data_IF_654305172677
#
_entry.id   IF_654305172677
#
_cell.length_a   1.000
_cell.length_b   1.000
_cell.length_c   1.000
_cell.angle_alpha   90.00
_cell.angle_beta   90.00
_cell.angle_gamma   90.00
#
_symmetry.space_group_name_H-M   'P 1'
#
loop_
_entity.id
_entity.type
_entity.pdbx_description
1 polymer ?
#
# COMPACT_ATOMS: atom_id res chain seq x y z
N UNK A 1 21.95 5.66 52.38
CA UNK A 1 21.36 3.97 52.23
C UNK A 1 20.16 4.20 51.35
N UNK A 2 20.55 3.83 49.78
CA UNK A 2 19.57 4.00 49.11
C UNK A 2 19.18 2.35 48.31
N UNK A 3 17.76 2.42 48.59
CA UNK A 3 16.52 1.39 48.08
C UNK A 3 15.99 1.69 47.14
N UNK A 4 16.23 1.77 45.82
CA UNK A 4 15.26 1.83 44.66
C UNK A 4 14.57 0.67 44.76
N UNK A 5 13.35 1.09 44.51
CA UNK A 5 12.07 0.16 44.52
C UNK A 5 11.77 0.38 42.56
N UNK A 6 11.90 -0.91 42.12
CA UNK A 6 11.72 -1.60 41.11
C UNK A 6 10.15 -1.78 41.24
N UNK A 7 9.44 -1.30 40.72
CA UNK A 7 8.40 -1.71 39.79
C UNK A 7 8.35 -1.84 38.50
N UNK A 8 8.51 -2.86 38.48
CA UNK A 8 8.66 -4.34 37.24
C UNK A 8 7.47 -4.50 37.05
N UNK A 9 6.76 -4.02 35.69
CA UNK A 9 5.66 -3.94 35.07
C UNK A 9 5.90 -5.67 34.72
N UNK A 10 5.06 -6.62 35.40
CA UNK A 10 4.45 -7.82 34.47
C UNK A 10 4.03 -7.80 33.48
N UNK A 11 4.44 -7.89 32.20
CA UNK A 11 4.10 -8.51 30.78
C UNK A 11 3.11 -9.94 31.05
N UNK A 12 1.83 -9.82 31.22
CA UNK A 12 0.92 -11.13 31.49
C UNK A 12 1.19 -11.82 29.85
N UNK A 13 2.38 -12.23 29.64
CA UNK A 13 2.67 -13.26 28.17
C UNK A 13 1.60 -14.60 28.70
N UNK A 14 0.28 -14.19 28.77
CA UNK A 14 -0.69 -15.55 28.44
C UNK A 14 0.19 -16.22 26.95
N UNK A 15 0.16 -17.77 27.53
CA UNK A 15 0.51 -18.73 26.35
C UNK A 15 -0.79 -18.18 25.11
N UNK A 16 -0.22 -17.82 24.04
CA UNK A 16 -0.98 -17.37 22.76
C UNK A 16 -0.88 -18.79 22.07
N UNK A 17 -2.21 -20.28 22.38
CA UNK A 17 -2.40 -21.18 21.55
C UNK A 17 -2.79 -21.03 20.28
N UNK A 18 -2.47 -20.76 19.46
CA UNK A 18 -3.29 -20.32 18.02
C UNK A 18 -4.08 -21.53 17.73
N UNK A 19 -4.96 -21.49 17.44
CA UNK A 19 -5.46 -22.62 16.68
C UNK A 19 -5.65 -22.16 15.25
N UNK A 20 -5.33 -22.64 14.39
CA UNK A 20 -5.93 -22.62 12.85
C UNK A 20 -7.32 -22.77 13.03
N UNK A 21 -7.25 -20.72 12.56
CA UNK A 21 -8.52 -20.63 12.31
C UNK A 21 -8.45 -20.10 10.74
N UNK A 22 -9.19 -20.65 9.55
CA UNK A 22 -9.53 -19.39 8.54
C UNK A 22 -10.34 -18.66 8.99
N UNK A 23 -10.05 -17.49 8.04
CA UNK A 23 -11.51 -16.60 8.42
C UNK A 23 -11.44 -15.63 7.03
N UNK A 24 -12.63 -15.39 6.68
CA UNK A 24 -12.92 -14.33 5.20
C UNK A 24 -12.70 -13.17 6.08
N UNK A 25 -12.25 -12.16 5.01
CA UNK A 25 -11.77 -10.42 5.83
C UNK A 25 -12.92 -9.55 5.00
N UNK A 26 -13.17 -8.78 5.38
CA UNK A 26 -13.51 -7.56 4.67
C UNK A 26 -12.91 -6.20 5.42
N UNK A 27 -11.97 -5.29 4.49
CA UNK A 27 -11.36 -4.01 5.03
C UNK A 27 -11.21 -3.04 4.70
N UNK A 28 -11.08 -2.04 5.68
CA UNK A 28 -11.28 -1.02 4.61
C UNK A 28 -9.50 0.04 5.16
N UNK A 29 -8.84 0.14 3.88
CA UNK A 29 -7.47 0.67 4.54
C UNK A 29 -8.13 2.59 3.26
N UNK A 30 -7.05 3.53 4.12
CA UNK A 30 -6.77 4.57 4.06
C UNK A 30 -5.22 4.58 3.53
N UNK A 31 -4.94 5.36 2.56
CA UNK A 31 -3.15 5.77 2.51
C UNK A 31 -3.79 7.40 2.67
N UNK A 32 -3.03 8.22 3.42
CA UNK A 32 -3.04 9.39 2.78
C UNK A 32 -1.07 10.23 3.58
N UNK A 33 -0.85 11.02 2.71
CA UNK A 33 0.19 11.88 2.90
C UNK A 33 0.24 12.77 4.39
N UNK A 34 -1.29 13.17 4.27
CA UNK A 34 -1.77 14.40 4.87
C UNK A 34 -1.43 14.10 6.32
N UNK A 35 -1.46 12.81 6.85
CA UNK A 35 -0.97 11.89 8.04
C UNK A 35 0.88 12.68 8.41
N UNK A 36 1.41 13.08 7.39
CA UNK A 36 2.86 13.38 7.36
C UNK A 36 3.07 14.46 7.29
N UNK A 37 2.12 15.49 7.15
CA UNK A 37 2.03 16.53 6.57
C UNK A 37 2.27 17.16 5.60
N UNK A 38 2.40 16.57 4.75
CA UNK A 38 2.00 16.84 2.84
C UNK A 38 0.96 16.34 2.32
N UNK A 39 0.15 17.51 0.65
CA UNK A 39 -0.45 17.08 0.12
C UNK A 39 0.35 17.20 -0.90
N UNK A 40 1.46 15.59 -1.56
CA UNK A 40 1.72 16.19 -3.17
C UNK A 40 1.94 14.43 -3.66
N UNK A 41 2.50 14.03 -4.76
CA UNK A 41 3.40 12.82 -5.04
C UNK A 41 2.11 12.04 -5.16
N UNK A 42 1.98 10.67 -4.69
CA UNK A 42 0.82 10.05 -4.14
C UNK A 42 0.35 10.63 -2.93
N UNK A 43 -0.89 10.86 -3.06
CA UNK A 43 -1.43 11.78 -1.88
C UNK A 43 -2.61 10.71 -1.10
N UNK A 44 -2.96 10.16 -1.64
CA UNK A 44 -4.42 9.41 -1.39
C UNK A 44 -5.39 8.37 -1.58
N UNK A 45 -5.69 7.32 -0.97
CA UNK A 45 -6.07 6.03 -1.56
C UNK A 45 -7.07 5.58 -0.55
N UNK A 46 -8.27 5.18 -1.00
CA UNK A 46 -9.31 4.39 -0.88
C UNK A 46 -9.50 3.04 -0.95
N UNK A 47 -9.68 1.67 -0.01
CA UNK A 47 -9.41 0.75 -0.76
C UNK A 47 -10.47 0.22 0.16
N UNK A 48 -11.91 -0.57 -0.33
CA UNK A 48 -12.49 -1.59 0.10
C UNK A 48 -12.04 -3.02 -0.22
N UNK A 49 -11.98 -4.01 0.51
CA UNK A 49 -11.47 -5.32 0.35
C UNK A 49 -12.04 -6.26 0.95
N UNK A 50 -12.70 -7.28 -0.07
CA UNK A 50 -13.28 -8.83 0.59
C UNK A 50 -12.15 -9.87 0.12
N UNK A 51 -11.73 -10.49 1.15
CA UNK A 51 -11.11 -11.84 0.99
C UNK A 51 -11.61 -13.00 1.34
N UNK A 52 -11.50 -13.99 1.15
CA UNK A 52 -12.49 -15.53 1.39
C UNK A 52 -11.58 -16.10 2.36
N UNK A 53 -12.77 -16.95 3.23
CA UNK A 53 -11.70 -17.47 3.87
C UNK A 53 -10.97 -19.14 2.84
N UNK A 54 -9.36 -18.61 3.05
CA UNK A 54 -8.70 -19.32 2.05
C UNK A 54 -8.87 -20.98 2.95
N UNK A 55 -9.02 -21.96 2.38
CA UNK A 55 -9.26 -23.76 2.45
C UNK A 55 -7.62 -24.28 2.00
N UNK A 56 -6.90 -23.54 1.22
CA UNK A 56 -5.51 -24.00 0.44
C UNK A 56 -5.47 -22.21 -0.70
N UNK A 57 -5.95 -22.33 -1.51
CA UNK A 57 -5.58 -21.03 -2.35
C UNK A 57 -7.08 -20.07 -1.74
N UNK A 58 -6.69 -18.55 -1.33
CA UNK A 58 -7.46 -17.28 -1.03
C UNK A 58 -7.75 -16.72 -2.22
N UNK A 59 -8.97 -15.97 -2.54
CA UNK A 59 -9.13 -15.07 -3.68
C UNK A 59 -9.88 -13.72 -2.80
N UNK A 60 -9.53 -12.63 -3.35
CA UNK A 60 -9.76 -11.77 -2.83
C UNK A 60 -10.50 -10.80 -4.52
N UNK A 61 -11.34 -10.14 -3.34
CA UNK A 61 -11.91 -8.63 -4.92
C UNK A 61 -11.71 -7.28 -3.94
N UNK A 62 -11.25 -6.23 -4.63
CA UNK A 62 -11.50 -5.01 -4.24
C UNK A 62 -11.58 -4.21 -5.19
N UNK A 63 -12.24 -3.02 -4.44
CA UNK A 63 -12.54 -1.88 -5.21
C UNK A 63 -11.63 -0.77 -4.47
N UNK A 64 -10.74 -0.18 -5.58
CA UNK A 64 -9.87 0.98 -4.89
C UNK A 64 -9.90 2.30 -5.55
N UNK A 65 -9.99 3.92 -4.98
CA UNK A 65 -9.25 4.85 -5.62
C UNK A 65 -8.33 5.28 -5.23
N UNK A 66 -7.58 5.82 -6.06
CA UNK A 66 -6.16 6.62 -5.80
C UNK A 66 -6.00 8.14 -6.21
N UNK A 67 -4.84 8.34 -6.25
CA UNK A 67 -5.07 10.31 -6.22
C UNK A 67 -3.58 9.85 -6.42
N UNK A 68 -2.79 10.94 -7.25
CA UNK A 68 -1.58 12.04 -7.38
C UNK A 68 -1.89 13.28 -7.36
N UNK A 69 -1.05 14.32 -6.55
CA UNK A 69 -1.19 15.56 -6.83
C UNK A 69 0.35 16.62 -7.37
N UNK A 70 0.24 17.73 -7.89
CA UNK A 70 0.71 18.35 -7.59
C UNK A 70 1.90 18.64 -6.16
N UNK A 71 2.89 19.28 -5.93
CA UNK A 71 3.31 20.05 -4.94
C UNK A 71 2.23 21.05 -4.22
N UNK A 72 1.70 21.85 -5.13
CA UNK A 72 0.78 23.36 -4.59
C UNK A 72 -0.46 22.98 -5.13
N UNK A 73 -1.16 22.27 -4.71
CA UNK A 73 -2.56 22.08 -4.72
C UNK A 73 -3.60 23.47 -5.31
N UNK A 74 -3.43 24.53 -4.27
CA UNK A 74 -3.62 25.67 -4.22
C UNK A 74 -3.57 26.79 -5.88
N UNK A 75 -2.66 25.95 -6.47
CA UNK A 75 -2.03 26.99 -7.83
C UNK A 75 -3.27 26.08 -9.02
N UNK A 76 -3.98 27.14 -9.73
CA UNK A 76 -5.18 26.80 -10.71
C UNK A 76 -4.51 26.73 -11.83
N UNK A 77 -3.43 26.64 -12.58
CA UNK A 77 -2.40 26.08 -13.34
C UNK A 77 -1.41 25.43 -13.28
N UNK A 78 -0.89 24.77 -13.91
CA UNK A 78 0.09 23.54 -13.77
C UNK A 78 1.26 24.29 -13.77
N UNK A 79 1.51 23.35 -13.14
CA UNK A 79 3.48 24.45 -12.33
C UNK A 79 4.55 23.51 -13.16
N UNK A 80 5.71 24.43 -13.29
CA UNK A 80 7.13 24.05 -13.93
C UNK A 80 7.58 22.55 -12.85
N UNK A 81 8.17 21.77 -13.74
CA UNK A 81 8.34 20.17 -12.83
C UNK A 81 7.87 19.99 -11.95
N UNK A 82 6.51 19.46 -12.28
CA UNK A 82 5.74 19.27 -11.19
C UNK A 82 4.80 17.94 -12.01
N UNK A 83 4.61 16.86 -11.24
CA UNK A 83 3.21 15.81 -12.49
C UNK A 83 1.80 16.29 -12.54
N UNK A 84 1.52 16.17 -13.67
CA UNK A 84 -0.65 16.50 -13.41
C UNK A 84 -0.94 15.97 -12.15
N UNK A 85 -2.36 16.74 -11.93
CA UNK A 85 -2.88 15.53 -11.45
C UNK A 85 -3.55 14.41 -12.17
N UNK A 86 -3.79 13.13 -11.30
CA UNK A 86 -4.35 12.06 -11.93
C UNK A 86 -4.98 10.92 -10.95
N UNK A 87 -6.08 10.72 -11.25
CA UNK A 87 -6.53 10.05 -10.51
C UNK A 87 -6.70 8.63 -10.79
N UNK A 88 -7.06 7.22 -10.23
CA UNK A 88 -7.39 5.97 -10.62
C UNK A 88 -8.53 5.73 -9.64
N UNK A 89 -9.85 5.09 -10.50
CA UNK A 89 -11.28 3.99 -9.79
C UNK A 89 -10.62 2.68 -10.54
N UNK A 90 -10.63 1.78 -10.00
CA UNK A 90 -10.00 0.08 -10.21
C UNK A 90 -10.89 -0.88 -9.23
N UNK A 91 -10.99 -1.97 -9.79
CA UNK A 91 -11.47 -3.41 -9.66
C UNK A 91 -10.32 -4.04 -9.47
N UNK A 92 -9.97 -4.65 -8.68
CA UNK A 92 -9.12 -6.21 -8.79
C UNK A 92 -9.53 -7.51 -8.19
N UNK A 93 -9.10 -8.54 -8.86
CA UNK A 93 -9.52 -9.79 -8.12
C UNK A 93 -7.73 -10.39 -8.18
N UNK A 94 -7.57 -10.77 -6.93
CA UNK A 94 -6.45 -11.83 -6.83
C UNK A 94 -6.46 -13.10 -6.15
N UNK A 95 -5.71 -13.58 -6.54
CA UNK A 95 -5.51 -15.01 -6.02
C UNK A 95 -4.46 -15.33 -5.03
N UNK A 96 -4.12 -16.00 -3.69
CA UNK A 96 -2.73 -16.22 -3.01
C UNK A 96 -2.85 -17.67 -2.44
N UNK A 97 -1.80 -18.21 -2.08
CA UNK A 97 -1.45 -18.84 -1.41
C UNK A 97 -0.34 -18.76 -0.64
N UNK A 98 -0.27 -19.62 0.39
CA UNK A 98 1.21 -19.12 1.40
C UNK A 98 1.19 -20.60 2.61
N UNK A 99 2.10 -21.17 2.82
CA UNK A 99 2.88 -21.53 3.37
C UNK A 99 3.80 -21.12 4.38
N UNK A 100 4.56 -21.64 5.27
CA UNK A 100 5.26 -21.06 6.32
C UNK A 100 6.72 -20.99 5.51
N UNK A 101 7.10 -21.35 4.05
CA UNK A 101 8.34 -21.37 3.53
C UNK A 101 8.11 -20.31 2.27
N UNK A 102 7.14 -19.85 1.76
CA UNK A 102 6.96 -19.27 0.66
C UNK A 102 5.28 -18.92 0.21
N UNK A 103 5.00 -17.53 -0.22
CA UNK A 103 4.26 -17.36 -0.66
C UNK A 103 4.12 -16.65 -1.80
N UNK A 104 2.80 -16.84 -3.00
CA UNK A 104 2.32 -16.48 -3.64
C UNK A 104 1.03 -15.51 -4.17
N UNK A 105 0.98 -14.90 -5.34
CA UNK A 105 0.18 -13.89 -5.85
C UNK A 105 -0.06 -13.89 -6.80
N UNK A 106 -1.19 -14.27 -7.59
CA UNK A 106 -1.72 -13.48 -8.83
C UNK A 106 -2.67 -12.55 -9.02
N UNK A 107 -2.78 -11.42 -9.27
CA UNK A 107 -4.17 -10.42 -9.86
C UNK A 107 -4.61 -9.82 -10.86
N UNK A 108 -5.23 -9.48 -11.38
CA UNK A 108 -5.85 -8.85 -12.32
C UNK A 108 -6.57 -7.52 -11.98
N UNK A 109 -5.79 -6.44 -12.30
CA UNK A 109 -7.02 -4.97 -12.05
C UNK A 109 -7.47 -4.66 -13.24
N UNK A 110 -8.82 -3.87 -13.40
CA UNK A 110 -8.85 -3.34 -14.30
C UNK A 110 -9.75 -1.74 -13.78
N UNK A 111 -9.71 -0.51 -14.87
CA UNK A 111 -10.21 0.32 -14.04
C UNK A 111 -9.82 1.48 -15.03
N UNK A 112 -10.01 2.70 -14.92
CA UNK A 112 -9.76 4.23 -15.41
C UNK A 112 -9.10 5.06 -14.85
N UNK A 113 -8.29 5.66 -15.43
CA UNK A 113 -7.44 6.82 -14.93
C UNK A 113 -8.44 8.41 -15.74
N UNK A 114 -8.11 9.34 -15.20
CA UNK A 114 -8.24 10.67 -15.59
C UNK A 114 -10.11 11.04 -15.06
N UNK A 115 -11.00 11.65 -15.37
CA UNK A 115 -11.98 12.74 -14.87
C UNK A 115 -13.24 11.06 -14.42
N UNK A 116 -12.93 10.33 -15.18
CA UNK A 116 -14.03 8.86 -14.74
C UNK A 116 -13.72 8.44 -13.30
N UNK A 117 -12.31 8.80 -13.20
CA UNK A 117 -11.92 7.79 -11.63
C UNK A 117 -12.61 8.36 -11.01
N UNK A 118 -13.74 9.94 -10.89
CA UNK A 118 -14.02 10.60 -9.80
C UNK A 118 -13.30 11.14 -8.53
N UNK A 119 -11.69 11.26 -8.82
CA UNK A 119 -11.08 11.65 -8.04
C UNK A 119 -11.44 13.07 -7.45
N UNK A 120 -10.67 13.85 -7.96
CA UNK A 120 -11.56 15.41 -8.29
C UNK A 120 -12.44 15.13 -6.83
N UNK A 121 -13.79 14.72 -7.02
CA UNK A 121 -14.73 15.21 -6.36
C UNK A 121 -14.60 14.00 -4.69
N UNK A 122 -13.77 13.32 -4.95
CA UNK A 122 -13.81 12.40 -3.75
C UNK A 122 -12.56 13.37 -2.84
N UNK A 123 -11.50 13.59 -3.60
CA UNK A 123 -10.46 14.85 -2.49
C UNK A 123 -11.41 15.75 -2.02
N UNK A 124 -12.29 16.82 -2.38
CA UNK A 124 -12.76 18.09 -2.66
C UNK A 124 -13.58 16.95 -1.18
N UNK A 125 -14.35 16.16 -1.18
CA UNK A 125 -15.32 15.50 0.13
C UNK A 125 -14.28 15.14 0.90
N UNK A 126 -12.90 14.77 0.82
CA UNK A 126 -12.26 14.19 2.49
C UNK A 126 -11.67 16.51 2.58
N UNK A 127 -11.43 17.00 1.79
CA UNK A 127 -10.91 18.14 2.30
C UNK A 127 -11.45 19.23 3.19
N UNK A 128 -13.01 19.10 2.30
CA UNK A 128 -14.29 20.04 2.99
C UNK A 128 -14.57 19.14 4.44
N UNK A 129 -14.52 17.94 5.03
CA UNK A 129 -14.59 17.05 6.06
C UNK A 129 -13.65 17.62 7.18
N UNK A 130 -12.06 17.61 6.66
CA UNK A 130 -11.36 17.53 7.37
C UNK A 130 -10.25 19.04 7.43
N UNK A 131 -11.02 20.04 6.60
CA UNK A 131 -10.94 21.62 6.76
C UNK A 131 -9.40 21.75 5.77
N UNK A 132 -8.80 21.18 5.11
CA UNK A 132 -7.87 21.38 4.07
C UNK A 132 -8.00 22.54 2.99
N UNK A 133 -7.03 22.99 2.03
CA UNK A 133 -7.51 23.79 1.23
C UNK A 133 -7.57 22.85 -0.35
N UNK A 134 -8.80 24.12 -0.67
CA UNK A 134 -9.13 23.17 -1.74
C UNK A 134 -8.15 23.18 -2.67
N UNK A 135 -7.82 21.97 -3.88
CA UNK A 135 -7.34 21.48 -4.73
C UNK A 135 -7.81 22.54 -6.59
N UNK A 136 -6.93 23.21 -6.83
CA UNK A 136 -7.74 24.16 -7.92
C UNK A 136 -6.96 23.75 -9.30
N UNK A 137 -5.91 22.10 -9.15
CA UNK A 137 -5.72 22.16 -10.49
C UNK A 137 -6.26 20.88 -11.61
N UNK A 138 -7.61 20.11 -11.01
CA UNK A 138 -7.84 19.19 -11.50
C UNK A 138 -8.44 19.05 -12.84
N UNK A 139 -8.62 20.33 -13.17
CA UNK A 139 -8.78 20.81 -14.91
C UNK A 139 -7.61 20.37 -15.93
N UNK A 140 -6.39 19.81 -15.25
CA UNK A 140 -5.20 19.54 -16.31
C UNK A 140 -5.00 18.25 -15.83
N UNK A 141 -5.79 17.70 -15.20
CA UNK A 141 -5.48 16.11 -14.66
C UNK A 141 -5.21 15.20 -16.41
N UNK A 142 -4.50 13.81 -15.89
CA UNK A 142 -4.25 13.08 -17.40
C UNK A 142 -5.68 12.85 -17.54
N UNK A 143 -5.84 12.69 -18.82
CA UNK A 143 -7.12 12.43 -19.95
C UNK A 143 -7.58 10.94 -18.86
N UNK A 144 -9.01 10.43 -19.52
CA UNK A 144 -9.42 9.42 -19.35
C UNK A 144 -8.97 8.44 -20.26
N UNK A 145 -8.12 7.12 -19.74
CA UNK A 145 -7.61 5.80 -20.14
C UNK A 145 -8.44 4.52 -19.45
N UNK A 146 -9.04 3.90 -19.76
CA UNK A 146 -9.42 2.45 -19.68
C UNK A 146 -7.69 1.99 -19.58
N UNK A 147 -7.65 1.27 -17.85
CA UNK A 147 -6.22 0.85 -17.99
C UNK A 147 -6.87 -0.41 -17.47
N UNK A 148 -5.56 -1.85 -17.51
CA UNK A 148 -5.62 -2.84 -16.89
C UNK A 148 -4.20 -2.87 -16.20
N UNK A 149 -4.28 -4.04 -15.38
CA UNK A 149 -2.66 -4.46 -15.22
C UNK A 149 -2.83 -6.04 -14.68
N UNK A 150 -1.92 -7.08 -14.89
CA UNK A 150 -1.79 -8.12 -14.20
C UNK A 150 -0.51 -8.20 -13.31
N UNK A 151 -0.38 -8.88 -12.44
CA UNK A 151 0.44 -8.92 -11.21
C UNK A 151 0.72 -10.13 -10.56
N UNK A 152 1.71 -10.57 -10.28
CA UNK A 152 2.54 -11.69 -9.72
C UNK A 152 3.64 -11.13 -8.96
N UNK A 153 3.44 -11.81 -8.00
CA UNK A 153 4.55 -12.00 -6.73
C UNK A 153 4.12 -13.04 -5.49
N UNK A 154 6.25 -13.05 -5.50
CA UNK A 154 6.44 -14.57 -4.73
C UNK A 154 7.34 -14.09 -4.06
N UNK A 155 7.23 -14.90 -2.43
CA UNK A 155 8.26 -14.37 -1.59
C UNK A 155 8.25 -15.94 -1.03
N UNK A 156 9.81 -15.43 -0.68
CA UNK A 156 10.50 -17.20 0.03
C UNK A 156 11.09 -16.62 1.08
N UNK A 157 11.07 -17.72 2.14
CA UNK A 157 11.18 -17.52 3.65
C UNK A 157 12.95 -17.77 3.78
N UNK A 158 13.83 -16.77 3.94
CA UNK A 158 15.34 -16.93 4.07
C UNK A 158 15.86 -17.72 5.52
N UNK A 159 15.21 -16.72 6.29
CA UNK A 159 15.85 -17.42 8.21
C UNK A 159 14.08 -16.68 8.91
N UNK A 160 13.95 -17.85 9.94
CA UNK A 160 13.00 -17.96 11.12
C UNK A 160 13.34 -18.12 12.18
N UNK A 161 13.39 -17.35 13.12
CA UNK A 161 13.51 -17.69 14.77
C UNK A 161 12.00 -17.59 15.45
N UNK A 162 12.13 -17.58 16.77
CA UNK A 162 11.19 -17.42 17.61
C UNK A 162 10.27 -16.00 17.69
N UNK A 163 10.98 -15.09 17.25
CA UNK A 163 10.83 -13.61 17.50
C UNK A 163 10.22 -13.14 15.74
N UNK A 164 11.02 -13.50 15.09
CA UNK A 164 11.66 -12.49 14.17
C UNK A 164 11.95 -13.72 12.85
N UNK A 165 11.84 -12.86 11.50
CA UNK A 165 12.07 -13.88 10.36
C UNK A 165 12.53 -12.64 9.23
N UNK A 166 13.55 -13.31 8.51
CA UNK A 166 13.79 -12.86 7.39
C UNK A 166 13.25 -13.11 5.71
N UNK A 167 12.84 -12.26 4.76
CA UNK A 167 12.19 -13.24 3.58
C UNK A 167 12.34 -12.23 2.58
N UNK A 168 12.37 -12.58 1.68
CA UNK A 168 12.75 -11.93 0.36
C UNK A 168 11.70 -12.23 -0.61
N UNK A 169 11.39 -11.29 -1.80
CA UNK A 169 10.29 -11.53 -2.72
C UNK A 169 10.91 -10.84 -3.89
N UNK A 170 10.02 -11.27 -4.94
CA UNK A 170 10.04 -10.20 -6.43
C UNK A 170 8.67 -10.34 -6.99
N UNK A 171 8.15 -9.29 -7.53
CA UNK A 171 7.31 -8.93 -8.13
C UNK A 171 7.42 -8.35 -9.44
N UNK A 172 6.13 -9.00 -10.66
CA UNK A 172 6.08 -8.41 -11.96
C UNK A 172 4.83 -7.98 -12.20
N UNK A 173 4.80 -6.61 -12.32
CA UNK A 173 3.28 -6.22 -12.94
C UNK A 173 3.26 -5.61 -14.18
N UNK A 174 2.21 -6.10 -15.09
CA UNK A 174 2.19 -5.41 -16.68
C UNK A 174 1.00 -5.19 -17.24
N UNK A 175 0.92 -4.11 -18.30
CA UNK A 175 -0.35 -3.85 -18.71
C UNK A 175 0.06 -1.92 -19.07
N UNK A 176 -1.01 -1.39 -19.01
CA UNK A 176 -0.57 0.00 -19.17
C UNK A 176 -0.64 1.11 -17.96
N UNK A 177 -0.94 0.50 -16.84
CA UNK A 177 -1.23 1.54 -15.56
C UNK A 177 0.31 1.89 -15.66
N UNK A 178 1.04 0.50 -14.64
CA UNK A 178 2.25 1.16 -13.83
C UNK A 178 3.40 -1.03 -14.31
N UNK A 179 3.81 -0.97 -15.59
CA UNK A 179 4.34 -1.54 -15.28
C UNK A 179 5.76 -2.07 -14.92
N UNK A 180 6.42 -2.98 -14.23
CA UNK A 180 7.37 -3.10 -13.56
C UNK A 180 7.83 -4.98 -13.20
N UNK A 181 9.69 -4.37 -13.00
CA UNK A 181 9.71 -5.51 -12.39
C UNK A 181 10.55 -5.02 -10.73
N UNK A 182 10.25 -5.67 -9.90
CA UNK A 182 10.86 -5.42 -8.11
C UNK A 182 11.07 -6.59 -7.91
N UNK A 183 12.04 -6.19 -6.82
CA UNK A 183 12.85 -7.18 -5.81
C UNK A 183 12.72 -6.43 -4.35
N UNK A 184 12.55 -7.58 -3.23
CA UNK A 184 12.29 -6.56 -1.85
C UNK A 184 13.14 -7.91 -1.21
N UNK A 185 13.65 -7.03 0.24
CA UNK A 185 13.51 -8.26 1.38
C UNK A 185 12.37 -7.17 2.28
N UNK A 186 11.85 -8.22 3.35
CA UNK A 186 11.54 -7.79 4.29
C UNK A 186 12.05 -8.38 5.93
N UNK A 187 12.06 -7.81 6.85
CA UNK A 187 12.36 -8.06 8.41
C UNK A 187 11.06 -8.14 9.19
N UNK A 188 10.29 -9.02 9.81
CA UNK A 188 9.66 -9.12 10.40
C UNK A 188 9.95 -9.32 12.17
N UNK A 189 9.46 -9.09 13.17
CA UNK A 189 9.50 -8.64 14.27
C UNK A 189 8.83 -9.01 15.03
N UNK A 190 8.03 -10.31 15.41
CA UNK A 190 6.94 -10.73 16.62
C UNK A 190 6.02 -11.95 16.63
N UNK A 191 4.93 -12.04 16.53
CA UNK A 191 4.12 -12.99 16.73
C UNK A 191 3.30 -13.92 15.88
N UNK A 192 3.56 -15.32 15.48
CA UNK A 192 2.72 -15.90 14.05
C UNK A 192 3.74 -15.61 12.82
N UNK A 193 4.34 -15.29 12.81
CA UNK A 193 4.84 -15.30 11.61
C UNK A 193 4.63 -15.93 10.59
N UNK A 194 5.03 -17.45 10.76
CA UNK A 194 4.80 -18.55 10.01
C UNK A 194 3.46 -18.51 9.69
N UNK A 195 2.65 -17.85 9.91
CA UNK A 195 1.19 -18.33 8.71
C UNK A 195 0.65 -16.97 8.84
N UNK A 196 1.61 -15.96 8.31
CA UNK A 196 1.50 -14.82 7.80
C UNK A 196 2.90 -14.29 6.95
N UNK A 197 3.71 -15.11 6.24
CA UNK A 197 4.32 -15.15 5.16
C UNK A 197 4.13 -14.37 3.88
N UNK A 198 4.73 -13.54 3.27
CA UNK A 198 4.33 -12.81 2.16
C UNK A 198 2.91 -11.30 2.34
N UNK A 199 2.90 -11.31 3.67
CA UNK A 199 1.77 -10.22 3.97
C UNK A 199 2.25 -9.06 3.66
N UNK A 200 3.46 -8.76 3.53
CA UNK A 200 3.84 -7.20 3.55
C UNK A 200 4.63 -6.81 2.19
N UNK A 201 4.83 -5.52 1.78
CA UNK A 201 4.70 -5.39 0.49
C UNK A 201 5.05 -3.39 0.62
N UNK A 202 5.05 -2.72 -0.12
CA UNK A 202 5.30 -1.64 -0.38
C UNK A 202 4.11 -1.16 -1.17
N UNK A 203 3.26 -1.58 -1.62
CA UNK A 203 1.98 -1.49 -2.62
C UNK A 203 1.36 -0.86 -1.65
N UNK A 204 0.36 0.81 -2.55
CA UNK A 204 -0.55 1.53 -2.01
C UNK A 204 -1.90 0.17 -1.31
N UNK A 205 -2.34 0.67 -0.30
CA UNK A 205 -3.50 -0.09 0.48
C UNK A 205 -2.96 -1.28 0.54
N UNK A 206 -1.75 -1.89 0.60
CA UNK A 206 -1.33 -3.42 0.84
C UNK A 206 -0.46 -3.21 1.36
N UNK A 207 0.39 -2.15 2.58
CA UNK A 207 1.29 -2.14 2.64
C UNK A 207 1.80 -3.42 3.92
N UNK A 208 -0.09 -4.02 4.51
CA UNK A 208 -0.14 -5.65 4.92
C UNK A 208 -1.17 -5.66 4.54
N UNK A 209 -0.79 -6.60 3.55
CA UNK A 209 -2.22 -7.11 2.80
C UNK A 209 -2.80 -8.31 3.78
N UNK A 210 -3.96 -8.13 4.13
CA UNK A 210 -4.72 -8.30 5.37
C UNK A 210 -5.30 -9.71 5.08
N UNK A 211 -5.07 -10.35 3.61
CA UNK A 211 -5.63 -11.80 2.93
C UNK A 211 -4.72 -12.48 3.60
N UNK A 212 -3.74 -12.14 3.41
CA UNK A 212 -2.68 -13.46 4.33
C UNK A 212 -2.18 -13.51 5.69
N UNK A 213 -3.13 -12.73 6.49
CA UNK A 213 -3.37 -13.02 7.75
C UNK A 213 -4.16 -13.71 7.95
N UNK A 214 -4.98 -14.46 6.82
CA UNK A 214 -6.26 -15.43 7.06
C UNK A 214 -6.12 -16.96 7.64
N UNK A 215 -4.66 -17.18 8.02
CA UNK A 215 -4.40 -18.41 8.20
C UNK A 215 -3.94 -18.08 9.74
N UNK A 216 -3.87 -17.19 10.76
CA UNK A 216 -3.76 -16.85 12.08
C UNK A 216 -4.69 -16.50 12.94
N UNK A 217 -5.47 -17.42 14.04
CA UNK A 217 -6.10 -16.48 14.80
C UNK A 217 -5.99 -15.50 15.52
N UNK A 218 -4.81 -14.96 15.93
CA UNK A 218 -4.23 -13.82 16.05
C UNK A 218 -3.04 -13.67 16.13
N UNK A 219 -2.10 -12.31 15.93
CA UNK A 219 -0.27 -11.99 15.73
C UNK A 219 -0.43 -10.92 16.14
N UNK A 220 0.53 -10.35 16.31
CA UNK A 220 1.32 -9.00 16.63
C UNK A 220 2.43 -8.68 15.87
N UNK A 221 2.81 -7.82 14.56
CA UNK A 221 4.21 -8.00 14.19
C UNK A 221 4.34 -6.59 13.95
N UNK A 222 5.75 -6.11 13.83
CA UNK A 222 6.06 -5.00 13.39
C UNK A 222 7.19 -5.62 12.05
N UNK A 223 7.47 -4.86 11.03
CA UNK A 223 8.37 -5.26 10.20
C UNK A 223 8.85 -3.51 9.16
N UNK A 224 10.14 -4.14 8.61
CA UNK A 224 10.60 -2.90 7.84
C UNK A 224 10.76 -3.93 6.29
N UNK A 225 10.38 -3.42 5.00
CA UNK A 225 10.73 -3.70 3.90
C UNK A 225 11.12 -2.69 3.18
N UNK A 226 12.03 -3.37 2.07
CA UNK A 226 12.81 -2.14 1.24
C UNK A 226 12.56 -2.92 0.17
N UNK A 227 12.83 -2.14 -0.96
CA UNK A 227 12.21 -2.52 -2.40
C UNK A 227 13.35 -1.58 -3.51
N UNK A 228 13.87 -2.56 -4.69
CA UNK A 228 14.07 -1.70 -5.50
C UNK A 228 13.04 -2.01 -6.76
N UNK A 229 12.70 -1.09 -7.33
CA UNK A 229 12.18 -1.75 -8.77
C UNK A 229 13.14 -1.05 -9.60
N UNK A 230 12.59 -1.29 -11.54
CA UNK A 230 12.67 -0.96 -12.63
C UNK A 230 11.40 -0.75 -13.20
N UNK A 231 10.62 0.49 -13.41
CA UNK A 231 9.40 0.75 -13.97
C UNK A 231 9.34 0.91 -15.71
N UNK A 232 8.61 0.45 -16.11
CA UNK A 232 8.90 0.41 -17.60
C UNK A 232 7.73 1.57 -18.03
N UNK A 233 6.70 1.74 -17.18
CA UNK A 233 5.99 2.66 -18.02
C UNK A 233 4.84 3.12 -16.75
N UNK A 234 4.29 4.56 -16.80
CA UNK A 234 3.59 5.10 -15.37
C UNK A 234 2.84 6.08 -16.02
N UNK A 235 1.52 5.15 -16.30
CA UNK A 235 0.58 6.84 -16.94
C UNK A 235 0.01 7.67 -16.03
N UNK A 236 0.19 7.79 -14.85
CA UNK A 236 0.21 8.66 -13.35
C UNK A 236 1.18 9.99 -13.76
N UNK A 237 2.51 9.81 -14.32
CA UNK A 237 3.04 10.64 -15.05
C UNK A 237 3.67 10.80 -16.40
N UNK A 238 3.07 9.98 -17.34
CA UNK A 238 3.64 9.72 -18.99
C UNK A 238 2.20 9.77 -19.40
N UNK A 239 1.40 9.61 -19.25
CA UNK A 239 -0.37 9.52 -19.78
C UNK A 239 -0.46 10.82 -20.19
N UNK A 240 -1.12 10.70 -21.50
CA UNK A 240 -1.93 12.01 -21.80
C UNK A 240 -2.92 12.86 -21.16
N UNK A 241 -2.72 14.83 -21.39
CA UNK A 241 -3.02 15.17 -20.36
C UNK A 241 -2.56 16.55 -21.22
N UNK A 242 -3.38 18.11 -20.79
CA UNK A 242 -3.43 19.15 -21.33
C UNK A 242 -1.72 19.41 -21.50
N UNK A 243 -1.79 20.45 -22.55
CA UNK A 243 -0.54 20.79 -23.54
C UNK A 243 0.39 21.81 -22.18
N UNK A 244 -0.75 22.68 -21.72
CA UNK A 244 -0.35 23.60 -20.71
C UNK A 244 0.89 22.75 -19.46
N UNK A 245 0.50 21.58 -18.94
CA UNK A 245 1.51 20.82 -18.27
C UNK A 245 2.61 21.07 -18.60
N UNK A 246 3.41 20.56 -17.60
CA UNK A 246 4.64 20.42 -16.97
C UNK A 246 5.18 19.57 -18.18
N UNK A 247 6.07 18.85 -19.19
CA UNK A 247 6.54 17.65 -19.25
C UNK A 247 7.22 17.29 -18.33
N UNK A 248 6.83 15.90 -17.83
CA UNK A 248 7.43 14.73 -16.51
C UNK A 248 8.16 13.44 -17.70
N UNK A 249 9.17 13.32 -17.19
CA UNK A 249 9.96 12.16 -17.84
C UNK A 249 10.17 11.26 -16.51
N UNK A 250 9.46 9.95 -16.79
CA UNK A 250 9.33 8.79 -15.63
C UNK A 250 11.26 8.29 -15.66
N UNK A 251 11.12 8.28 -14.23
CA UNK A 251 12.14 7.67 -13.32
C UNK A 251 12.15 6.19 -13.77
N UNK A 252 12.63 5.78 -14.29
CA UNK A 252 12.78 4.41 -13.94
C UNK A 252 13.20 2.97 -12.86
N UNK A 253 14.23 3.51 -12.22
CA UNK A 253 14.66 3.16 -11.36
C UNK A 253 14.15 3.91 -10.06
N UNK A 254 13.32 2.98 -9.27
CA UNK A 254 13.15 3.39 -7.93
C UNK A 254 13.37 2.80 -6.60
N UNK A 255 13.30 2.70 -5.59
CA UNK A 255 13.10 2.58 -4.06
C UNK A 255 12.04 3.27 -3.12
N UNK A 256 11.56 2.09 -2.54
CA UNK A 256 10.78 2.36 -1.70
C UNK A 256 10.57 1.48 -0.16
N UNK A 257 10.89 1.98 0.62
CA UNK A 257 11.05 1.57 1.55
C UNK A 257 9.69 1.63 2.82
N UNK A 258 8.57 0.44 3.20
CA UNK A 258 7.76 0.69 4.34
C UNK A 258 7.87 0.18 5.49
N UNK A 259 7.70 0.75 6.72
CA UNK A 259 7.36 0.10 7.73
C UNK A 259 6.50 0.03 8.52
N UNK A 260 5.97 -0.39 9.46
CA UNK A 260 4.44 -0.51 10.37
C UNK A 260 4.17 -1.63 11.11
N UNK A 261 2.74 -1.66 11.64
CA UNK A 261 2.88 -2.39 12.89
C UNK A 261 1.64 -3.50 12.25
N UNK A 262 1.34 -4.55 12.46
CA UNK A 262 0.14 -5.31 12.35
C UNK A 262 -0.32 -5.57 13.77
N UNK A 263 -1.95 -5.75 13.89
CA UNK A 263 -2.21 -6.48 15.16
C UNK A 263 -3.39 -6.77 14.69
N UNK A 264 -3.90 -8.26 15.12
CA UNK A 264 -4.81 -8.68 15.38
C UNK A 264 -5.39 -10.07 16.10
N UNK A 265 -6.99 -10.02 15.89
CA UNK A 265 -7.32 -11.28 16.57
C UNK A 265 -8.49 -12.06 15.60
N UNK A 266 -9.55 -13.13 16.54
CA UNK A 266 -9.94 -13.60 16.08
C UNK A 266 -11.01 -13.04 15.16
N UNK A 267 -11.67 -11.67 15.21
CA UNK A 267 -12.97 -10.69 14.57
C UNK A 267 -11.90 -9.54 14.23
N UNK A 268 -11.28 -9.04 14.43
CA UNK A 268 -10.75 -7.62 14.25
C UNK A 268 -9.11 -7.11 14.26
N UNK A 269 -8.86 -6.69 12.80
CA UNK A 269 -7.37 -6.21 12.96
C UNK A 269 -7.43 -4.89 12.85
N UNK A 270 -6.34 -4.42 12.72
CA UNK A 270 -5.88 -3.05 12.48
C UNK A 270 -4.07 -3.49 11.82
N UNK A 271 -4.06 -2.39 11.00
CA UNK A 271 -2.56 -2.02 10.66
C UNK A 271 -2.22 -0.53 10.40
N UNK A 272 -0.76 -0.11 10.76
CA UNK A 272 -0.48 1.01 10.52
C UNK A 272 1.31 1.44 9.97
N UNK A 273 1.28 1.98 9.05
CA UNK A 273 2.05 1.28 8.22
C UNK A 273 2.84 3.04 7.50
N UNK A 274 3.91 3.40 7.44
CA UNK A 274 4.26 4.73 6.35
C UNK A 274 5.43 4.23 5.56
N UNK A 275 5.52 4.61 4.76
CA UNK A 275 6.11 4.44 3.21
C UNK A 275 6.55 5.37 2.91
N UNK A 276 7.93 5.67 2.36
CA UNK A 276 8.49 6.41 1.65
C UNK A 276 8.87 5.68 0.06
N UNK A 277 9.12 6.79 -0.68
CA UNK A 277 9.45 6.33 -2.52
C UNK A 277 10.31 7.25 -2.71
N UNK A 278 11.52 6.72 -3.71
CA UNK A 278 12.02 7.49 -4.01
C UNK A 278 11.36 8.46 -5.37
N UNK A 279 11.86 9.74 -5.92
CA UNK A 279 11.30 10.21 -7.50
C UNK A 279 10.75 9.03 -7.77
N UNK A 280 9.42 9.53 -8.44
CA UNK A 280 8.88 8.71 -9.54
C UNK A 280 9.34 9.69 -11.31
N UNK A 281 9.45 10.68 -11.37
CA UNK A 281 9.86 11.58 -12.81
C UNK A 281 11.13 12.17 -12.43
N UNK A 282 11.93 12.46 -13.16
CA UNK A 282 13.36 12.73 -13.20
C UNK A 282 13.23 14.90 -12.86
N UNK A 283 12.31 15.23 -13.46
CA UNK A 283 12.09 16.29 -13.18
C UNK A 283 11.63 17.02 -11.52
N UNK A 284 11.65 16.04 -10.99
CA UNK A 284 10.46 16.50 -9.65
C UNK A 284 11.99 17.05 -8.80
N UNK A 285 11.19 18.27 -8.08
CA UNK A 285 12.19 18.59 -7.25
C UNK A 285 12.73 18.39 -5.72
N UNK A 286 12.32 17.09 -5.74
CA UNK A 286 12.64 16.60 -4.30
C UNK A 286 12.73 15.00 -4.90
N UNK A 287 13.54 14.20 -4.28
CA UNK A 287 14.08 12.78 -4.18
C UNK A 287 13.33 11.76 -3.71
N UNK A 288 11.97 12.27 -3.06
CA UNK A 288 11.86 11.13 -1.72
C UNK A 288 10.06 11.96 -1.75
N UNK A 289 8.99 10.79 -1.59
CA UNK A 289 8.10 11.45 -0.90
C UNK A 289 7.40 9.87 0.22
N UNK A 290 6.79 10.57 0.75
CA UNK A 290 5.59 9.29 2.08
C UNK A 290 4.19 9.68 1.77
N UNK A 291 3.74 8.43 2.52
CA UNK A 291 2.58 8.26 3.24
C UNK A 291 2.21 7.64 4.15
N UNK A 292 0.98 7.82 4.90
CA UNK A 292 0.66 6.71 6.17
C UNK A 292 -0.60 6.11 5.23
N UNK A 293 -0.60 4.42 5.80
CA UNK A 293 -1.63 3.83 5.45
C UNK A 293 -1.87 3.25 7.04
N UNK A 294 -3.48 3.29 7.18
CA UNK A 294 -3.98 2.80 8.16
C UNK A 294 -5.11 1.66 7.64
N UNK A 295 -5.02 0.53 7.68
CA UNK A 295 -6.04 -0.43 7.35
C UNK A 295 -6.78 -1.10 8.74
N UNK A 296 -8.24 -0.77 8.74
CA UNK A 296 -9.30 -1.75 9.76
C UNK A 296 -9.78 -3.35 8.97
N UNK A 297 -10.01 -4.11 9.88
CA UNK A 297 -10.58 -5.11 9.53
C UNK A 297 -11.10 -6.10 10.04
N UNK A 298 -12.33 -6.70 10.02
CA UNK A 298 -13.41 -7.69 9.95
C UNK A 298 -12.79 -9.02 9.54
N UNK A 299 -13.16 -10.13 10.89
CA UNK A 299 -12.47 -11.30 10.17
C UNK A 299 -14.56 -12.61 11.22
N UNK A 300 -14.71 -13.05 10.20
CA UNK A 300 -16.01 -13.98 10.60
C UNK A 300 -15.59 -15.75 9.67
#
# INVERSE_FOLDING_TARGET
MFTRSFLGAAILAAPLVSFPLQAATVSLSVDNDGMLGTDREYTSGLFLRWSSDPSTVGYSVEIGNQMWTPSDIEAATPQANERAYAGLLYLQGRTYHQNDLNAYKAGLMVGTVGPNSMAEEAQDIVHTIVGSPDPQGWDYQVYDEFVYQLSLEAHQLVSRSAVGEFSVYGRGQAGNFQSEAAIGGTYRYGLDLGSTLGSTTVIPGNNVDVSMLSHSAQGMFFYATLEARYRFNDITVEGDKPSSNATTTLENTQGALSTGLAWYNQNWGATLSVTMESQQFEESKRNHHSFGNVTVFYRY
#
